data_IF_594469924060
#
_entry.id   IF_594469924060
#
_cell.length_a   1.000
_cell.length_b   1.000
_cell.length_c   1.000
_cell.angle_alpha   90.00
_cell.angle_beta   90.00
_cell.angle_gamma   90.00
#
_symmetry.space_group_name_H-M   'P 1'
#
loop_
_entity.id
_entity.type
_entity.pdbx_description
1 polymer ?
#
# COMPACT_ATOMS: atom_id res chain seq x y z
N UNK A 1 -3.24 -2.65 -20.42
CA UNK A 1 -4.33 -3.41 -19.56
C UNK A 1 -4.09 -2.85 -18.00
N UNK A 2 -4.86 -2.43 -17.51
CA UNK A 2 -4.42 -2.08 -15.94
C UNK A 2 -4.03 -3.92 -15.17
N UNK A 3 -2.68 -3.41 -14.57
CA UNK A 3 -1.69 -4.98 -13.73
C UNK A 3 -2.63 -5.62 -12.82
N UNK A 4 -2.43 -7.10 -12.66
CA UNK A 4 -3.02 -7.35 -11.65
C UNK A 4 -2.58 -6.58 -10.11
N UNK A 5 -3.29 -5.29 -9.84
CA UNK A 5 -3.00 -4.51 -9.07
C UNK A 5 -4.67 -4.31 -8.31
N UNK A 6 -4.44 -3.61 -7.08
CA UNK A 6 -5.33 -3.21 -5.75
C UNK A 6 -5.25 -2.00 -5.46
N UNK A 7 -6.55 -1.69 -6.21
CA UNK A 7 -6.63 -0.02 -6.46
C UNK A 7 -7.53 0.32 -5.18
N UNK A 8 -6.65 1.42 -4.41
CA UNK A 8 -7.36 1.25 -3.14
C UNK A 8 -7.53 2.70 -2.85
N UNK A 9 -9.02 3.42 -2.49
CA UNK A 9 -9.04 4.85 -1.69
C UNK A 9 -9.00 4.72 0.19
N UNK A 10 -7.87 6.31 0.35
CA UNK A 10 -7.56 6.39 1.60
C UNK A 10 -7.97 7.80 2.12
N UNK A 11 -7.15 7.95 3.11
CA UNK A 11 -6.56 9.34 3.63
C UNK A 11 -5.47 9.18 3.59
N UNK A 12 -5.12 10.47 2.97
CA UNK A 12 -3.35 11.41 3.42
C UNK A 12 -3.12 11.25 4.85
N UNK A 13 -1.84 10.87 4.82
CA UNK A 13 -1.23 10.72 6.38
C UNK A 13 -1.29 12.14 6.52
N UNK A 14 -0.70 12.22 7.48
CA UNK A 14 0.04 13.80 8.04
C UNK A 14 1.32 13.53 7.82
N UNK A 15 1.99 14.74 7.80
CA UNK A 15 3.55 14.72 7.30
C UNK A 15 4.63 14.11 8.69
N UNK A 16 3.76 13.73 10.12
CA UNK A 16 4.91 12.88 10.70
C UNK A 16 4.36 11.35 10.76
N UNK A 17 3.77 11.00 10.48
CA UNK A 17 3.73 9.51 9.35
C UNK A 17 4.06 9.35 8.12
N UNK A 18 3.74 10.46 7.68
CA UNK A 18 4.53 10.28 6.15
C UNK A 18 5.96 9.70 6.09
N UNK A 19 6.86 11.01 6.69
CA UNK A 19 8.13 10.92 7.51
C UNK A 19 8.68 10.05 8.09
N UNK A 20 8.10 9.24 8.73
CA UNK A 20 8.11 7.37 9.56
C UNK A 20 8.03 6.86 8.65
N UNK A 21 7.53 6.83 7.21
CA UNK A 21 7.26 5.73 6.78
C UNK A 21 8.32 5.76 5.68
N UNK A 22 8.72 7.08 5.34
CA UNK A 22 9.38 7.54 4.52
C UNK A 22 11.07 6.90 4.85
N UNK A 23 10.80 6.80 6.43
CA UNK A 23 12.16 6.79 7.18
C UNK A 23 12.96 5.16 6.76
N UNK A 24 11.55 4.48 6.22
CA UNK A 24 12.09 2.52 6.99
C UNK A 24 12.65 2.27 6.02
N UNK A 25 13.54 1.34 6.51
CA UNK A 25 14.40 0.98 5.53
C UNK A 25 14.53 -0.86 5.57
N UNK A 26 14.30 -1.45 4.26
CA UNK A 26 13.85 -2.74 3.44
C UNK A 26 15.10 -2.88 2.95
N UNK A 27 15.63 -4.22 3.59
CA UNK A 27 17.08 -4.71 2.26
C UNK A 27 16.22 -4.90 1.00
N UNK A 28 17.50 -4.06 0.53
CA UNK A 28 16.93 -4.60 -1.12
C UNK A 28 16.16 -3.30 -1.88
N UNK A 29 15.77 -2.58 -0.57
CA UNK A 29 15.26 -1.20 -1.29
C UNK A 29 16.28 0.09 -1.07
N UNK A 30 15.37 1.29 -1.45
CA UNK A 30 16.36 2.79 -1.41
C UNK A 30 15.47 3.37 -0.25
N UNK A 31 16.21 3.70 0.85
CA UNK A 31 15.10 5.01 1.60
C UNK A 31 14.76 6.28 0.93
N UNK A 32 13.27 6.35 1.48
CA UNK A 32 12.21 6.87 1.20
C UNK A 32 10.85 6.74 0.66
N UNK A 33 9.90 7.86 -0.34
CA UNK A 33 8.65 7.37 -0.73
C UNK A 33 9.44 7.27 -2.41
N UNK A 34 9.04 6.34 -2.84
CA UNK A 34 9.62 6.83 -4.73
C UNK A 34 8.48 8.21 -5.16
N UNK A 35 8.99 8.49 -6.36
CA UNK A 35 8.34 9.46 -7.36
C UNK A 35 7.17 8.65 -7.52
N UNK A 36 5.74 9.22 -8.06
CA UNK A 36 4.47 8.48 -8.09
C UNK A 36 4.28 7.65 -7.12
N UNK A 37 5.14 7.69 -6.34
CA UNK A 37 4.30 6.57 -4.48
C UNK A 37 3.49 7.11 -3.27
N UNK A 38 2.82 6.69 -2.97
CA UNK A 38 2.34 7.65 -1.58
C UNK A 38 1.86 6.71 -0.92
N UNK A 39 1.95 6.87 0.69
CA UNK A 39 1.24 5.93 2.06
C UNK A 39 0.08 6.74 2.03
N UNK A 40 -1.12 5.63 2.28
CA UNK A 40 -2.82 5.63 2.20
C UNK A 40 -2.82 5.65 3.86
N UNK A 41 -3.68 5.86 3.94
CA UNK A 41 -4.49 5.11 5.43
C UNK A 41 -5.59 4.95 5.16
N UNK A 42 -5.72 3.50 5.69
CA UNK A 42 -7.12 2.44 5.37
C UNK A 42 -7.29 2.50 6.72
N UNK A 43 -8.79 2.71 6.94
CA UNK A 43 -9.80 2.44 8.57
C UNK A 43 -9.79 0.64 8.75
N UNK A 44 -9.36 0.13 9.87
CA UNK A 44 -9.22 -1.03 10.00
C UNK A 44 -10.90 -2.03 10.00
N UNK A 45 -11.85 -1.62 9.67
CA UNK A 45 -12.89 -2.10 9.19
C UNK A 45 -12.24 -2.36 7.82
N UNK A 46 -11.94 -2.05 7.15
CA UNK A 46 -11.53 -2.53 5.81
C UNK A 46 -10.60 -3.58 5.73
N UNK A 47 -10.36 -4.29 6.55
CA UNK A 47 -9.26 -5.24 7.03
C UNK A 47 -9.88 -6.57 6.09
N UNK A 48 -11.17 -6.79 6.33
CA UNK A 48 -11.84 -8.12 5.91
C UNK A 48 -11.77 -8.25 4.48
N UNK A 49 -12.15 -6.74 3.43
CA UNK A 49 -12.43 -6.83 2.24
C UNK A 49 -10.73 -6.71 1.76
N UNK A 50 -9.25 -6.04 2.09
CA UNK A 50 -8.44 -6.24 1.82
C UNK A 50 -8.20 -7.39 1.42
N UNK A 51 -8.28 -8.45 2.82
CA UNK A 51 -7.71 -9.67 2.38
C UNK A 51 -8.75 -10.47 1.62
N UNK A 52 -9.76 -10.40 1.03
CA UNK A 52 -10.24 -11.06 0.17
C UNK A 52 -10.09 -10.90 -1.04
N UNK A 53 -9.53 -9.31 -1.27
CA UNK A 53 -9.28 -8.98 -2.72
C UNK A 53 -7.77 -9.40 -3.04
N UNK A 54 -6.90 -9.65 -1.74
CA UNK A 54 -5.84 -10.62 -2.05
C UNK A 54 -6.07 -11.85 -2.16
N UNK A 55 -6.66 -12.79 -1.76
CA UNK A 55 -6.73 -13.82 -2.17
C UNK A 55 -7.29 -14.23 -3.79
N UNK A 56 -8.62 -13.41 -4.01
CA UNK A 56 -8.53 -13.46 -5.36
C UNK A 56 -7.54 -13.04 -6.47
N UNK A 57 -7.15 -12.01 -6.06
CA UNK A 57 -5.61 -11.67 -7.19
C UNK A 57 -4.98 -12.87 -6.62
N UNK A 58 -4.28 -13.60 -5.52
CA UNK A 58 -3.32 -14.48 -5.39
C UNK A 58 -3.59 -15.88 -6.39
N UNK A 59 -5.07 -15.96 -6.58
CA UNK A 59 -5.73 -16.88 -7.33
C UNK A 59 -5.45 -17.19 -8.87
N UNK A 60 -5.18 -15.83 -9.16
CA UNK A 60 -5.05 -15.39 -10.46
C UNK A 60 -3.68 -15.41 -11.02
N UNK A 61 -2.36 -15.36 -9.59
CA UNK A 61 -1.07 -15.18 -10.65
C UNK A 61 -0.62 -16.69 -10.10
N UNK A 62 -1.08 -18.00 -10.02
CA UNK A 62 -1.09 -18.76 -10.40
C UNK A 62 -1.39 -19.51 -11.79
#
# INVERSE_FOLDING_TARGET
>A
MEHAELVLQGWLPGPELEAECAATEVPGHAVGIPEGEGVIRLPARMLHMIREACDVLDAHLR
#
